data_IF_113040495571
#
_entry.id   IF_113040495571
#
_cell.length_a   1.000
_cell.length_b   1.000
_cell.length_c   1.000
_cell.angle_alpha   90.00
_cell.angle_beta   90.00
_cell.angle_gamma   90.00
#
_symmetry.space_group_name_H-M   'P 1'
#
loop_
_entity.id
_entity.type
_entity.pdbx_description
1 polymer ?
#
# COMPACT_ATOMS: atom_id res chain seq x y z
N UNK A 1 -20.30 -12.36 -20.27
CA UNK A 1 -20.85 -12.79 -18.92
C UNK A 1 -20.10 -13.02 -17.39
N UNK A 2 -19.43 -11.82 -17.05
CA UNK A 2 -18.73 -11.94 -16.08
C UNK A 2 -19.79 -12.28 -14.41
N UNK A 3 -19.42 -13.51 -13.74
CA UNK A 3 -20.12 -13.66 -12.49
C UNK A 3 -19.91 -12.96 -11.88
N UNK A 4 -20.24 -11.69 -11.71
CA UNK A 4 -19.87 -10.91 -10.18
C UNK A 4 -20.15 -11.46 -9.06
N UNK A 5 -19.42 -12.17 -8.48
CA UNK A 5 -19.63 -12.53 -7.01
C UNK A 5 -19.54 -11.31 -6.25
N UNK A 6 -21.06 -11.87 -5.51
CA UNK A 6 -21.18 -10.62 -4.68
C UNK A 6 -20.26 -10.51 -3.63
N UNK A 7 -19.97 -9.01 -3.08
CA UNK A 7 -18.84 -8.25 -2.78
C UNK A 7 -19.11 -9.54 -0.99
N UNK A 8 -20.11 -9.72 -0.69
CA UNK A 8 -20.31 -10.56 0.46
C UNK A 8 -19.81 -12.24 0.40
N UNK A 9 -19.77 -12.61 -0.91
CA UNK A 9 -18.91 -13.85 -1.28
C UNK A 9 -16.99 -13.41 -1.41
N UNK A 10 -16.58 -12.33 -1.56
CA UNK A 10 -15.06 -12.20 -2.08
C UNK A 10 -14.98 -12.19 -0.41
N UNK A 11 -15.43 -11.36 0.38
CA UNK A 11 -15.13 -11.05 1.67
C UNK A 11 -15.27 -12.48 2.85
N UNK A 12 -15.74 -13.57 2.12
CA UNK A 12 -15.99 -14.60 3.23
C UNK A 12 -14.63 -15.47 2.33
N UNK A 13 -14.15 -15.32 1.17
CA UNK A 13 -13.10 -15.73 0.18
C UNK A 13 -12.08 -15.71 1.50
N UNK A 14 -11.64 -14.17 1.59
CA UNK A 14 -10.95 -13.68 2.46
C UNK A 14 -10.71 -14.27 3.85
N UNK A 15 -11.61 -14.32 4.79
CA UNK A 15 -12.11 -14.62 5.49
C UNK A 15 -11.38 -16.12 5.58
N UNK A 16 -11.46 -16.88 4.59
CA UNK A 16 -10.93 -18.45 4.60
C UNK A 16 -9.11 -18.45 4.67
N UNK A 17 -8.67 -17.81 3.91
CA UNK A 17 -7.48 -17.37 3.83
C UNK A 17 -7.12 -16.52 4.93
N UNK A 18 -7.26 -15.82 5.47
CA UNK A 18 -6.97 -15.16 7.21
C UNK A 18 -6.86 -16.38 7.96
N UNK A 19 -8.20 -17.69 7.66
CA UNK A 19 -8.04 -18.60 8.96
C UNK A 19 -6.93 -19.46 8.75
N UNK A 20 -6.74 -19.92 7.14
CA UNK A 20 -5.94 -20.99 6.73
C UNK A 20 -4.54 -20.42 6.87
N UNK A 21 -3.99 -18.54 6.53
CA UNK A 21 -2.54 -18.57 6.99
C UNK A 21 -2.82 -17.83 8.24
N UNK A 22 -3.34 -17.39 9.02
CA UNK A 22 -2.73 -16.65 10.29
C UNK A 22 -1.98 -15.52 10.79
N UNK A 23 -2.60 -14.70 9.92
CA UNK A 23 -1.34 -13.75 9.79
C UNK A 23 -1.31 -12.71 11.00
N UNK A 24 -0.05 -12.14 10.98
CA UNK A 24 -0.28 -11.30 12.36
C UNK A 24 -0.01 -9.98 11.27
N UNK A 25 0.47 -10.08 10.58
CA UNK A 25 0.74 -8.63 9.96
C UNK A 25 -0.34 -8.72 8.58
N UNK A 26 -1.01 -7.52 8.28
CA UNK A 26 -1.20 -7.51 6.98
C UNK A 26 -1.06 -6.40 6.08
N UNK A 27 -0.28 -6.81 5.25
CA UNK A 27 0.57 -5.01 4.15
C UNK A 27 -0.49 -5.31 2.61
N UNK A 28 -1.31 -4.09 3.06
CA UNK A 28 -2.26 -3.95 1.34
C UNK A 28 -1.42 -2.79 0.75
N UNK A 29 -1.47 -3.36 -0.55
CA UNK A 29 -0.77 -2.52 -1.50
C UNK A 29 -1.27 -2.65 -2.88
N UNK A 30 -2.62 -3.75 -2.94
CA UNK A 30 -2.87 -3.68 -3.93
C UNK A 30 -3.83 -2.84 -4.10
N UNK A 31 -3.73 -2.36 -4.94
CA UNK A 31 -4.27 -0.77 -6.22
C UNK A 31 -3.62 -1.02 -7.60
N UNK A 32 -5.27 -0.31 -8.43
CA UNK A 32 -5.12 0.56 -9.60
C UNK A 32 -4.20 1.97 -8.89
N UNK A 33 -3.25 2.02 -9.89
CA UNK A 33 -2.07 2.90 -9.50
C UNK A 33 -1.96 3.70 -10.89
N UNK A 34 -2.21 4.01 -11.98
CA UNK A 34 -1.66 5.11 -13.08
C UNK A 34 -2.68 5.80 -13.08
N UNK A 35 -2.22 7.19 -13.40
CA UNK A 35 -3.39 8.62 -12.94
C UNK A 35 -4.11 8.58 -14.12
N UNK A 36 -3.31 8.67 -15.59
CA UNK A 36 -3.86 8.31 -16.94
C UNK A 36 -4.98 7.48 -17.33
N UNK A 37 -4.75 6.26 -16.92
CA UNK A 37 -5.78 5.66 -16.80
C UNK A 37 -7.26 5.41 -16.17
N UNK A 38 -7.42 6.38 -14.80
CA UNK A 38 -8.28 6.70 -13.89
C UNK A 38 -8.62 7.64 -14.40
N UNK A 39 -8.33 8.37 -15.59
CA UNK A 39 -8.71 9.20 -16.05
C UNK A 39 -10.07 8.68 -17.58
N UNK A 40 -9.51 7.50 -18.08
CA UNK A 40 -10.10 7.38 -19.23
C UNK A 40 -11.18 5.81 -18.52
N UNK A 41 -11.23 5.23 -17.58
CA UNK A 41 -11.67 4.25 -16.82
C UNK A 41 -11.19 4.47 -15.66
N UNK A 42 -12.24 5.56 -14.57
CA UNK A 42 -12.52 5.38 -13.35
C UNK A 42 -12.93 4.30 -12.44
N UNK A 43 -13.83 3.34 -12.66
CA UNK A 43 -14.80 2.48 -12.57
C UNK A 43 -14.01 1.39 -11.94
N UNK A 44 -12.70 0.88 -12.46
CA UNK A 44 -11.60 0.10 -12.15
C UNK A 44 -10.71 0.50 -10.72
N UNK A 45 -10.79 1.90 -10.78
CA UNK A 45 -10.71 2.22 -9.41
C UNK A 45 -11.14 2.58 -8.03
N UNK A 46 -12.18 2.95 -8.10
CA UNK A 46 -13.42 2.69 -7.48
C UNK A 46 -13.78 1.02 -6.88
N UNK A 47 -13.34 0.41 -7.98
CA UNK A 47 -13.37 -0.78 -7.39
C UNK A 47 -12.23 -2.07 -6.81
N UNK A 48 -11.41 -1.32 -7.42
CA UNK A 48 -10.57 -1.95 -6.54
C UNK A 48 -9.61 -1.18 -5.51
N UNK A 49 -9.32 0.11 -5.30
CA UNK A 49 -9.07 1.04 -4.53
C UNK A 49 -10.03 1.01 -3.26
N UNK A 50 -11.11 1.18 -3.37
CA UNK A 50 -12.47 1.91 -2.33
C UNK A 50 -13.32 0.34 -1.96
N UNK A 51 -13.43 -0.62 -2.91
CA UNK A 51 -14.32 -1.62 -2.59
C UNK A 51 -13.43 -2.73 -2.35
N UNK A 52 -12.37 -2.51 -2.75
CA UNK A 52 -11.15 -3.98 -2.63
C UNK A 52 -10.78 -3.52 -1.09
N UNK A 53 -10.35 -2.45 -0.84
CA UNK A 53 -10.37 -1.98 0.30
C UNK A 53 -11.19 -2.08 1.87
N UNK A 54 -12.28 -1.91 1.44
CA UNK A 54 -13.19 -2.36 2.12
C UNK A 54 -13.68 -3.22 2.52
N UNK A 55 -13.41 -4.42 1.38
CA UNK A 55 -13.51 -5.64 1.49
C UNK A 55 -12.38 -6.66 2.19
N UNK A 56 -11.06 -5.95 2.59
CA UNK A 56 -10.43 -6.56 2.75
C UNK A 56 -10.30 -6.26 4.50
N UNK A 57 -10.63 -4.68 4.78
CA UNK A 57 -11.26 -4.34 6.09
C UNK A 57 -11.84 -5.49 6.82
N UNK A 58 -13.09 -5.27 6.28
CA UNK A 58 -13.92 -6.37 6.65
C UNK A 58 -13.38 -7.94 7.28
N UNK A 59 -12.87 -8.29 6.06
CA UNK A 59 -12.17 -9.72 6.26
C UNK A 59 -11.09 -9.86 7.46
N UNK A 60 -10.52 -8.50 7.44
CA UNK A 60 -9.47 -8.49 8.15
C UNK A 60 -9.81 -8.40 9.85
N UNK A 61 -11.02 -7.56 9.62
CA UNK A 61 -11.70 -7.17 11.05
C UNK A 61 -12.61 -8.66 11.73
N UNK A 62 -13.22 -9.26 10.89
CA UNK A 62 -13.75 -10.66 10.87
C UNK A 62 -12.98 -11.84 11.80
N UNK A 63 -11.26 -12.11 10.82
CA UNK A 63 -10.63 -12.31 11.62
C UNK A 63 -10.11 -12.07 12.82
N UNK A 64 -10.11 -10.85 12.99
CA UNK A 64 -9.08 -10.21 14.05
C UNK A 64 -10.07 -10.24 15.49
N UNK A 65 -11.34 -10.04 15.09
CA UNK A 65 -11.62 -9.74 16.21
C UNK A 65 -12.03 -11.32 17.29
N UNK A 66 -12.24 -12.32 16.64
CA UNK A 66 -12.08 -13.44 18.05
C UNK A 66 -10.47 -13.81 18.20
N UNK A 67 -9.66 -13.33 17.59
CA UNK A 67 -8.41 -13.72 18.38
C UNK A 67 -8.19 -13.77 19.85
N UNK A 68 -7.08 -14.74 20.60
CA UNK A 68 -6.76 -14.42 21.99
C UNK A 68 -6.27 -13.16 22.06
N UNK A 69 -6.16 -12.47 23.54
CA UNK A 69 -5.93 -11.10 23.54
C UNK A 69 -4.45 -10.73 23.21
N UNK A 70 -3.30 -11.34 23.20
CA UNK A 70 -2.02 -11.26 23.12
C UNK A 70 -1.67 -11.13 21.59
N UNK A 71 -2.79 -12.20 20.79
CA UNK A 71 -2.23 -11.99 19.20
C UNK A 71 -3.30 -10.73 18.81
N UNK A 72 -4.35 -10.34 19.16
CA UNK A 72 -5.05 -9.74 18.71
C UNK A 72 -4.54 -7.94 19.04
N UNK A 73 -3.63 -8.07 20.17
CA UNK A 73 -2.91 -7.06 20.57
C UNK A 73 -1.46 -6.83 19.64
N UNK A 74 -0.91 -7.63 18.84
CA UNK A 74 -0.27 -7.69 18.14
C UNK A 74 -0.17 -8.08 16.93
N UNK A 75 -1.72 -8.01 15.88
CA UNK A 75 -1.82 -7.93 14.60
C UNK A 75 -1.81 -6.20 14.53
N UNK A 76 -1.29 -5.86 12.91
CA UNK A 76 -1.48 -4.72 12.68
C UNK A 76 -1.88 -5.18 10.92
N UNK A 77 -2.75 -4.03 10.77
CA UNK A 77 -3.18 -3.84 9.19
C UNK A 77 -2.58 -2.57 9.00
N UNK A 78 -1.64 -2.86 7.98
CA UNK A 78 -0.78 -1.61 7.21
C UNK A 78 -1.09 -1.40 6.07
N UNK A 79 -1.71 -0.22 5.63
CA UNK A 79 -2.17 0.54 4.21
C UNK A 79 -1.07 0.94 4.05
N UNK A 80 -0.85 0.90 2.17
CA UNK A 80 0.27 1.67 1.74
C UNK A 80 -0.89 2.51 0.83
N UNK A 81 -0.54 4.02 0.88
CA UNK A 81 -1.53 4.93 0.07
C UNK A 81 0.24 5.60 -0.56
N UNK A 82 -0.54 7.14 -0.76
CA UNK A 82 0.32 8.23 -1.65
C UNK A 82 0.15 9.46 -1.26
N UNK A 83 1.31 10.03 -1.15
CA UNK A 83 1.21 11.63 -0.90
C UNK A 83 -0.01 12.46 -1.74
N UNK A 84 -0.17 12.09 -3.11
CA UNK A 84 -1.15 12.48 -4.35
C UNK A 84 -2.47 12.35 -3.56
N UNK A 85 -2.77 11.95 -2.33
CA UNK A 85 -4.19 12.18 -1.74
C UNK A 85 -4.65 13.49 -0.94
N UNK A 86 -3.33 14.41 -0.82
CA UNK A 86 -2.65 15.79 -0.29
C UNK A 86 -2.92 16.99 -1.66
N UNK A 87 -3.15 16.31 -2.73
CA UNK A 87 -3.38 17.63 -4.09
C UNK A 87 -2.21 17.80 -4.11
N UNK A 88 -1.68 19.15 -5.00
CA UNK A 88 -0.84 19.52 -5.55
C UNK A 88 0.02 20.85 -4.59
N UNK A 89 1.24 21.06 -4.26
CA UNK A 89 1.72 22.17 -3.90
C UNK A 89 2.12 23.10 -4.97
N UNK A 90 1.86 24.36 -4.11
CA UNK A 90 1.92 25.97 -5.04
C UNK A 90 3.39 26.36 -4.77
N UNK A 91 3.77 26.12 -3.97
CA UNK A 91 5.30 26.71 -3.58
C UNK A 91 6.82 26.04 -3.73
N UNK A 92 7.73 25.81 -3.96
CA UNK A 92 8.73 25.28 -3.92
C UNK A 92 9.19 24.71 -2.81
N UNK A 93 8.89 25.41 -2.04
CA UNK A 93 9.88 25.32 -0.11
C UNK A 93 8.11 24.36 0.78
N UNK A 94 7.16 24.32 0.20
CA UNK A 94 6.09 23.74 0.88
C UNK A 94 6.43 22.47 0.70
N UNK A 95 5.90 21.75 2.12
CA UNK A 95 5.62 20.61 2.02
C UNK A 95 4.60 19.47 2.56
N UNK A 96 4.42 18.60 2.19
CA UNK A 96 3.19 17.57 3.22
C UNK A 96 3.57 17.04 4.50
N UNK A 97 2.79 17.01 4.95
CA UNK A 97 2.71 16.48 6.62
C UNK A 97 1.88 15.74 6.79
N UNK A 98 1.22 14.55 7.80
CA UNK A 98 1.01 14.05 8.01
C UNK A 98 -0.61 14.84 8.36
N UNK A 99 -0.61 16.15 8.79
CA UNK A 99 -1.85 17.05 8.87
C UNK A 99 -2.18 17.31 8.18
N UNK A 100 -1.51 17.68 6.83
CA UNK A 100 -2.00 18.32 5.38
C UNK A 100 -3.18 18.27 5.14
N UNK A 101 -3.88 18.78 4.85
CA UNK A 101 -5.56 18.26 4.39
C UNK A 101 -5.62 17.68 3.27
N UNK A 102 -6.64 16.70 3.21
CA UNK A 102 -6.84 15.89 1.80
C UNK A 102 -7.60 16.79 0.52
N UNK A 103 -6.59 16.90 -0.37
CA UNK A 103 -7.36 17.98 -1.44
C UNK A 103 -7.32 17.35 -2.89
N UNK A 104 -7.71 15.94 -3.18
CA UNK A 104 -7.10 14.89 -4.16
C UNK A 104 -8.16 15.75 -5.91
N UNK A 105 -6.50 15.60 -6.59
CA UNK A 105 -7.26 16.15 -7.99
C UNK A 105 -7.30 15.21 -8.86
N UNK A 106 -7.28 13.91 -9.05
CA UNK A 106 -7.71 13.17 -9.85
C UNK A 106 -8.88 12.15 -9.50
N UNK A 107 -9.13 11.03 -10.62
CA UNK A 107 -10.05 9.74 -9.72
C UNK A 107 -9.18 8.94 -9.16
N UNK A 108 -7.96 8.99 -9.30
CA UNK A 108 -7.04 7.62 -8.45
C UNK A 108 -6.47 8.00 -7.25
N UNK A 109 -6.04 9.60 -7.04
CA UNK A 109 -5.90 9.69 -6.04
C UNK A 109 -6.97 10.09 -5.30
N UNK A 110 -8.17 10.34 -5.76
CA UNK A 110 -9.58 10.78 -4.42
C UNK A 110 -9.76 9.22 -4.38
N UNK A 111 -9.67 7.89 -5.15
CA UNK A 111 -9.79 6.64 -4.73
C UNK A 111 -9.14 5.84 -3.73
N UNK A 112 -7.96 6.48 -3.68
CA UNK A 112 -6.82 6.49 -2.55
C UNK A 112 -7.39 7.24 -1.20
N UNK A 113 -7.76 8.65 -0.97
CA UNK A 113 -8.00 9.03 -0.16
C UNK A 113 -8.97 8.83 0.73
N UNK A 114 -10.01 8.44 -0.21
CA UNK A 114 -11.24 7.01 0.03
C UNK A 114 -11.22 5.69 0.92
N UNK A 115 -10.16 4.97 0.32
CA UNK A 115 -9.48 4.21 0.84
C UNK A 115 -8.70 4.45 2.47
N UNK A 116 -8.24 5.40 2.46
CA UNK A 116 -7.21 6.25 3.64
C UNK A 116 -8.05 6.71 4.48
N UNK A 117 -9.22 6.88 4.10
CA UNK A 117 -10.79 6.93 5.60
C UNK A 117 -11.18 5.88 5.81
N UNK A 118 -11.80 5.11 5.04
CA UNK A 118 -11.99 3.46 5.24
C UNK A 118 -11.10 2.96 6.09
N UNK A 119 -9.64 3.31 6.11
CA UNK A 119 -8.98 2.95 7.42
C UNK A 119 -9.03 3.27 8.52
N UNK A 120 -8.83 4.52 8.65
CA UNK A 120 -8.72 5.61 9.94
C UNK A 120 -10.25 5.34 10.33
N UNK A 121 -11.51 5.27 9.57
CA UNK A 121 -12.64 4.82 10.11
C UNK A 121 -13.08 3.60 10.82
N UNK A 122 -12.54 2.22 10.44
CA UNK A 122 -12.19 1.14 11.26
C UNK A 122 -11.35 0.80 12.00
N UNK A 123 -10.05 1.87 12.37
CA UNK A 123 -9.33 1.71 13.56
C UNK A 123 -10.80 2.32 14.46
N UNK A 124 -11.17 3.80 14.05
CA UNK A 124 -11.63 4.21 15.26
C UNK A 124 -13.28 3.73 15.58
N UNK A 125 -13.75 3.26 14.88
CA UNK A 125 -14.82 2.39 14.72
C UNK A 125 -15.03 1.10 15.59
N UNK A 126 -14.31 0.56 15.25
CA UNK A 126 -14.52 -1.00 15.98
C UNK A 126 -12.90 -1.59 16.72
N UNK A 127 -12.03 -0.69 16.54
CA UNK A 127 -10.72 -0.83 17.24
C UNK A 127 -9.94 -1.91 16.40
N UNK A 128 -9.79 -1.57 15.22
CA UNK A 128 -9.02 -2.89 13.92
C UNK A 128 -7.69 -1.72 14.19
N UNK A 129 -6.46 -2.49 14.61
CA UNK A 129 -5.26 -1.57 14.83
C UNK A 129 -4.46 -1.64 13.46
N UNK A 130 -4.81 -0.31 12.72
CA UNK A 130 -4.49 0.06 11.51
C UNK A 130 -2.80 1.12 11.52
N UNK A 131 -2.46 1.20 10.44
CA UNK A 131 -1.86 1.93 10.37
C UNK A 131 -1.42 2.86 8.21
N UNK A 132 -1.70 4.00 8.47
CA UNK A 132 -1.33 4.44 7.39
C UNK A 132 -0.07 5.21 6.86
N UNK A 133 0.40 4.86 5.63
CA UNK A 133 1.45 5.21 5.12
C UNK A 133 1.63 6.17 4.00
N UNK A 134 1.87 7.73 3.85
CA UNK A 134 2.04 8.08 1.92
C UNK A 134 2.98 8.53 1.95
N UNK A 135 3.30 7.68 0.85
CA UNK A 135 4.81 8.06 0.12
C UNK A 135 4.70 8.16 -1.02
N UNK A 136 5.95 9.31 -1.37
CA UNK A 136 5.90 10.04 -2.54
C UNK A 136 6.47 8.58 -3.85
N UNK A 137 6.35 9.11 -5.07
CA UNK A 137 6.45 8.57 -6.13
C UNK A 137 7.80 7.80 -5.84
N UNK A 138 7.61 6.20 -5.80
CA UNK A 138 8.69 5.46 -6.18
C UNK A 138 8.99 4.95 -7.16
N UNK A 139 10.39 4.61 -7.79
CA UNK A 139 11.17 4.64 -8.43
C UNK A 139 12.23 3.36 -8.37
N UNK A 140 12.46 2.41 -9.12
CA UNK A 140 13.87 1.19 -8.97
C UNK A 140 12.99 0.14 -10.19
N UNK A 141 14.36 -1.18 -10.38
CA UNK A 141 13.86 -2.01 -10.66
C UNK A 141 12.32 -3.10 -10.85
N UNK A 142 11.94 -3.39 -11.57
CA UNK A 142 10.42 -3.86 -12.01
C UNK A 142 9.29 -2.67 -11.88
N UNK A 143 9.90 -1.60 -12.30
CA UNK A 143 8.95 -0.44 -12.05
C UNK A 143 7.69 -1.09 -13.41
N UNK A 144 6.80 -1.01 -13.64
CA UNK A 144 6.06 -1.11 -14.90
C UNK A 144 6.36 0.28 -15.64
N UNK A 145 6.14 -0.18 -17.33
CA UNK A 145 7.04 0.62 -18.36
C UNK A 145 5.22 1.62 -18.93
N UNK A 146 5.66 2.67 -18.15
CA UNK A 146 4.85 4.07 -18.71
C UNK A 146 5.03 5.07 -17.18
N UNK A 147 5.37 4.54 -16.89
CA UNK A 147 5.68 5.86 -15.28
C UNK A 147 6.25 6.88 -15.72
N UNK A 148 6.68 8.16 -15.54
CA UNK A 148 7.44 9.29 -16.42
C UNK A 148 9.30 8.25 -16.34
N UNK A 149 9.89 7.82 -15.10
CA UNK A 149 10.85 7.26 -15.26
C UNK A 149 11.63 5.91 -15.79
N UNK A 150 10.05 5.61 -16.51
CA UNK A 150 10.92 4.33 -17.28
C UNK A 150 11.16 4.36 -19.15
N UNK A 151 11.04 5.70 -19.31
CA UNK A 151 11.20 6.50 -20.73
C UNK A 151 12.86 6.65 -20.39
N UNK A 152 13.37 5.46 -21.19
CA UNK A 152 14.67 5.46 -21.01
C UNK A 152 15.57 6.26 -21.82
N UNK A 153 16.21 7.31 -21.01
CA UNK A 153 17.62 7.66 -21.75
C UNK A 153 18.82 6.94 -21.86
N UNK A 154 18.89 7.02 -23.88
CA UNK A 154 20.02 5.74 -23.88
C UNK A 154 21.51 6.33 -23.87
N UNK A 155 21.35 7.96 -23.66
CA UNK A 155 22.81 7.77 -23.31
C UNK A 155 23.01 7.44 -21.42
N UNK A 156 22.22 7.08 -20.69
CA UNK A 156 23.00 7.02 -19.30
C UNK A 156 23.67 5.68 -19.29
N UNK A 157 24.53 5.19 -20.31
CA UNK A 157 25.24 3.97 -20.43
C UNK A 157 26.36 3.82 -20.05
N UNK A 158 27.43 5.26 -19.90
CA UNK A 158 28.95 5.24 -19.85
C UNK A 158 29.34 6.07 -19.41
N UNK A 159 28.82 7.39 -18.86
CA UNK A 159 29.36 7.76 -17.59
C UNK A 159 28.75 8.03 -15.93
N UNK A 160 29.18 7.15 -15.22
CA UNK A 160 29.18 6.68 -13.86
C UNK A 160 30.89 7.20 -13.58
N UNK A 161 30.78 8.84 -13.58
CA UNK A 161 31.90 9.13 -12.56
C UNK A 161 31.19 10.15 -11.56
N UNK A 162 31.45 9.55 -10.49
CA UNK A 162 31.31 10.91 -8.83
C UNK A 162 30.43 11.57 -8.71
N UNK A 163 29.25 10.99 -8.42
CA UNK A 163 28.70 11.37 -6.50
C UNK A 163 28.17 10.25 -6.34
N UNK A 164 28.76 10.47 -5.04
CA UNK A 164 28.16 8.98 -3.96
C UNK A 164 26.47 8.89 -4.00
N UNK A 165 26.29 7.44 -4.18
CA UNK A 165 26.07 6.99 -3.24
C UNK A 165 26.52 5.30 -3.90
N UNK A 166 27.10 4.48 -3.39
CA UNK A 166 27.39 3.04 -3.95
C UNK A 166 26.50 2.19 -3.14
N UNK A 167 26.45 1.35 -3.95
CA UNK A 167 26.20 -0.28 -3.95
C UNK A 167 25.12 -1.06 -2.81
N UNK A 168 24.58 -2.32 -3.63
CA UNK A 168 24.45 -3.33 -4.48
C UNK A 168 23.19 -4.09 -3.90
N UNK A 169 22.64 -4.69 -4.89
CA UNK A 169 22.62 -5.99 -4.89
C UNK A 169 20.89 -6.37 -3.63
N UNK A 170 20.02 -6.98 -4.64
CA UNK A 170 19.63 -8.74 -4.78
C UNK A 170 17.94 -8.10 -4.67
N UNK A 171 17.01 -8.67 -6.05
CA UNK A 171 15.68 -9.56 -5.76
C UNK A 171 14.69 -9.57 -4.87
N UNK A 172 13.71 -9.06 -5.39
CA UNK A 172 12.47 -9.12 -4.61
C UNK A 172 11.45 -10.54 -4.93
N UNK A 173 11.87 -11.54 -3.91
CA UNK A 173 10.90 -12.64 -3.63
C UNK A 173 10.07 -12.38 -2.77
N UNK A 174 8.46 -12.42 -2.81
CA UNK A 174 7.53 -12.67 -1.55
C UNK A 174 7.96 -13.02 -0.71
N UNK A 175 7.98 -12.55 0.33
CA UNK A 175 8.56 -12.28 1.87
C UNK A 175 7.37 -12.66 2.47
N UNK A 176 6.82 -13.88 3.00
CA UNK A 176 6.07 -14.19 4.13
C UNK A 176 6.84 -14.80 5.73
N UNK A 177 7.36 -13.35 6.58
CA UNK A 177 7.92 -13.65 7.47
C UNK A 177 7.44 -14.30 8.94
N UNK A 178 7.79 -15.63 8.96
CA UNK A 178 7.31 -16.40 10.01
C UNK A 178 8.94 -15.93 10.98
N UNK A 179 8.18 -15.55 12.31
CA UNK A 179 9.44 -14.90 13.14
C UNK A 179 10.27 -16.33 14.13
N UNK A 180 11.26 -15.81 13.90
CA UNK A 180 12.36 -16.21 14.82
C UNK A 180 13.60 -15.56 14.97
N UNK A 181 14.06 -14.93 15.95
CA UNK A 181 15.34 -14.90 16.32
C UNK A 181 16.72 -13.99 15.97
N UNK A 182 16.27 -12.95 16.04
CA UNK A 182 17.15 -11.64 15.05
C UNK A 182 18.75 -11.98 16.47
N UNK A 183 19.85 -12.66 15.84
CA UNK A 183 20.99 -12.64 16.62
C UNK A 183 21.87 -11.36 16.18
N UNK A 184 21.92 -10.51 16.88
CA UNK A 184 23.03 -9.15 16.66
C UNK A 184 24.57 -9.70 16.94
N UNK A 185 25.40 -9.60 15.83
CA UNK A 185 26.73 -9.63 15.62
C UNK A 185 27.16 -8.55 16.12
N UNK A 186 28.24 -8.35 16.94
CA UNK A 186 28.75 -7.09 17.53
C UNK A 186 30.37 -7.24 16.50
N UNK A 187 30.44 -6.30 15.63
CA UNK A 187 31.76 -6.56 14.95
C UNK A 187 32.78 -6.75 15.33
N UNK A 188 33.83 -6.69 14.65
CA UNK A 188 35.45 -6.61 14.80
C UNK A 188 36.29 -6.23 13.53
N UNK A 189 36.94 -5.44 13.46
CA UNK A 189 38.34 -4.67 12.58
C UNK A 189 37.79 -4.45 11.20
#
# INVERSE_FOLDING_TARGET
MLSSRSTSAIVLSWIGYFARYQPDVVMHLAAESHVDRSIDGPAAFIETNVVGTYTMLEAARHYWQPLAAEKKQSFRFHHISTDEVYGDLHGTDDLFTETTPYAPSSPYSASKASSDHLVRAWLRTYGLPTLVTNCSNNYGPLSLPGKVDSVGDPECGSRQTAAGIRQRRAGARLAVCRGSRARALSGRD
#
